data_IF_417297667277
#
_entry.id   IF_417297667277
#
_cell.length_a   1.000
_cell.length_b   1.000
_cell.length_c   1.000
_cell.angle_alpha   90.00
_cell.angle_beta   90.00
_cell.angle_gamma   90.00
#
_symmetry.space_group_name_H-M   'P 1'
#
loop_
_entity.id
_entity.type
_entity.pdbx_description
1 polymer ?
#
# COMPACT_ATOMS: atom_id res chain seq x y z
N UNK A 1 3.29 -3.43 -9.29
CA UNK A 1 4.11 -2.85 -9.70
C UNK A 1 4.99 -2.01 -8.74
N UNK A 2 6.39 -1.89 -8.23
CA UNK A 2 6.18 -1.16 -6.92
C UNK A 2 7.57 -0.44 -7.38
N UNK A 3 7.74 -0.18 -8.42
CA UNK A 3 9.07 1.19 -8.97
C UNK A 3 8.00 1.91 -9.08
N UNK A 4 7.11 1.97 -9.61
CA UNK A 4 5.84 2.99 -9.97
C UNK A 4 5.57 3.53 -8.70
N UNK A 5 5.70 3.14 -7.46
CA UNK A 5 5.53 3.16 -6.27
C UNK A 5 6.20 3.89 -5.25
N UNK A 6 7.66 3.72 -5.95
CA UNK A 6 8.99 4.39 -5.42
C UNK A 6 8.72 5.96 -6.05
N UNK A 7 8.09 6.27 -7.35
CA UNK A 7 8.01 7.48 -7.75
C UNK A 7 6.86 8.31 -6.58
N UNK A 8 6.09 7.82 -5.79
CA UNK A 8 5.97 8.54 -4.89
C UNK A 8 6.60 8.64 -3.61
N UNK A 9 7.41 7.85 -3.36
CA UNK A 9 8.35 8.09 -2.15
C UNK A 9 9.32 9.77 -1.78
N UNK A 10 9.65 10.65 -1.00
CA UNK A 10 8.99 10.47 0.27
C UNK A 10 7.38 11.03 0.81
N UNK A 11 6.81 10.95 -0.03
CA UNK A 11 5.54 11.29 0.06
C UNK A 11 4.66 10.20 0.68
N UNK A 12 3.40 10.24 1.37
CA UNK A 12 2.84 9.32 1.98
C UNK A 12 2.11 8.46 0.87
N UNK A 13 1.88 7.21 0.90
CA UNK A 13 1.07 6.37 0.06
C UNK A 13 0.17 5.09 0.80
N UNK A 14 -0.57 5.16 0.91
CA UNK A 14 -1.29 4.20 1.17
C UNK A 14 -1.71 2.98 -0.10
N UNK A 15 -1.96 1.83 0.46
CA UNK A 15 -2.26 0.73 -0.15
C UNK A 15 -3.34 -0.35 -0.15
N UNK A 16 -4.47 -0.67 -0.54
CA UNK A 16 -5.48 -1.42 0.14
C UNK A 16 -5.52 -2.63 -1.03
N UNK A 17 -6.14 -3.98 -0.30
CA UNK A 17 -6.39 -5.08 -1.28
C UNK A 17 -6.99 -6.20 -0.55
N UNK A 18 -8.16 -6.35 -1.34
CA UNK A 18 -8.96 -7.41 -0.80
C UNK A 18 -8.45 -9.41 -1.40
N UNK A 19 -9.02 -9.79 -0.84
CA UNK A 19 -8.20 -11.19 -0.49
C UNK A 19 -8.59 -12.21 -1.56
N UNK A 20 -10.01 -11.76 -2.01
CA UNK A 20 -10.84 -12.45 -3.57
C UNK A 20 -10.94 -11.67 -4.65
N UNK A 21 -10.02 -10.40 -4.63
CA UNK A 21 -9.79 -9.83 -5.70
C UNK A 21 -8.45 -10.85 -7.15
N UNK A 22 -9.51 -11.18 -8.12
CA UNK A 22 -8.76 -11.91 -9.50
C UNK A 22 -8.23 -10.74 -10.48
N UNK A 23 -8.10 -9.84 -9.95
CA UNK A 23 -8.16 -8.69 -11.48
C UNK A 23 -6.39 -8.09 -10.72
N UNK A 24 -6.55 -8.14 -9.48
CA UNK A 24 -5.21 -7.97 -8.23
C UNK A 24 -4.69 -8.58 -8.08
N UNK A 25 -4.03 -10.31 -7.76
CA UNK A 25 -3.84 -10.89 -6.45
C UNK A 25 -2.89 -10.76 -5.15
N UNK A 26 -3.86 -11.23 -4.17
CA UNK A 26 -2.85 -10.48 -3.09
C UNK A 26 -1.50 -10.78 -2.56
N UNK A 27 -1.13 -11.77 -3.07
CA UNK A 27 0.49 -12.46 -3.13
C UNK A 27 1.20 -11.41 -4.24
N UNK A 28 0.41 -11.00 -5.07
CA UNK A 28 1.30 -9.98 -6.12
C UNK A 28 1.62 -8.75 -5.35
N UNK A 29 0.35 -8.10 -4.77
CA UNK A 29 0.66 -7.01 -4.01
C UNK A 29 0.99 -7.04 -2.76
N UNK A 30 1.20 -7.95 -2.12
CA UNK A 30 2.33 -8.16 -0.73
C UNK A 30 3.67 -7.90 -1.14
N UNK A 31 3.69 -8.38 -2.43
CA UNK A 31 5.36 -8.80 -2.58
C UNK A 31 5.78 -7.31 -3.12
N UNK A 32 4.68 -6.67 -4.02
CA UNK A 32 5.22 -5.44 -4.58
C UNK A 32 5.10 -4.20 -3.32
N UNK A 33 4.34 -4.21 -2.81
CA UNK A 33 4.58 -3.37 -1.28
C UNK A 33 5.94 -3.80 -0.34
N UNK A 34 6.15 -5.08 -0.19
CA UNK A 34 7.20 -4.97 0.54
C UNK A 34 8.57 -4.59 -0.46
N UNK A 35 8.53 -5.03 -1.69
CA UNK A 35 9.94 -3.71 -2.21
C UNK A 35 9.51 -2.40 -2.31
N UNK A 36 8.25 -2.18 -2.34
CA UNK A 36 8.42 -0.60 -2.51
C UNK A 36 8.64 -0.36 -0.86
N UNK A 37 8.74 -0.63 0.20
CA UNK A 37 9.11 -0.67 1.51
C UNK A 37 10.39 -0.60 1.49
N UNK A 38 11.22 -1.45 0.76
CA UNK A 38 12.46 -1.02 0.58
C UNK A 38 12.91 0.28 -0.17
N UNK A 39 12.10 0.70 -1.38
CA UNK A 39 12.58 2.38 -1.60
C UNK A 39 12.23 2.95 -0.70
N UNK A 40 11.07 3.14 0.01
CA UNK A 40 10.93 4.09 0.96
C UNK A 40 12.30 4.01 1.99
N UNK A 41 12.68 3.24 2.56
CA UNK A 41 13.46 3.01 3.47
C UNK A 41 14.92 4.02 2.96
N UNK A 42 15.23 3.89 1.48
CA UNK A 42 16.40 4.83 1.52
C UNK A 42 16.29 6.18 1.46
N UNK A 43 14.98 6.34 1.97
CA UNK A 43 14.30 8.10 1.55
C UNK A 43 14.04 8.22 3.55
N UNK A 44 14.14 7.19 4.22
CA UNK A 44 13.75 6.90 5.94
C UNK A 44 12.52 7.51 5.94
N UNK A 45 11.65 6.69 5.30
CA UNK A 45 10.19 6.94 4.78
C UNK A 45 9.40 5.81 4.90
N UNK A 46 9.78 5.37 5.86
CA UNK A 46 8.85 3.32 5.91
C UNK A 46 8.06 3.79 7.03
N UNK A 47 7.40 4.77 7.67
CA UNK A 47 6.50 4.71 8.16
C UNK A 47 5.04 5.79 7.31
N UNK A 48 5.45 6.20 6.10
CA UNK A 48 5.09 7.19 4.80
C UNK A 48 4.51 5.89 3.91
N UNK A 49 4.37 4.44 4.04
CA UNK A 49 3.98 3.60 2.98
C UNK A 49 2.93 2.63 4.12
N UNK A 50 1.77 2.63 3.88
CA UNK A 50 0.42 1.98 4.53
C UNK A 50 0.16 0.98 3.79
N UNK A 51 -0.36 -0.05 3.87
CA UNK A 51 -0.65 -1.35 3.60
C UNK A 51 -2.02 -2.15 3.97
N UNK A 52 -3.25 -1.98 3.85
CA UNK A 52 -4.36 -3.21 4.55
C UNK A 52 -4.75 -4.18 3.64
N UNK A 53 -5.07 -4.78 3.61
CA UNK A 53 -5.52 -6.01 3.25
C UNK A 53 -7.10 -6.86 4.42
N UNK A 54 -7.73 -7.25 3.61
CA UNK A 54 -9.09 -7.18 3.76
C UNK A 54 -10.13 -8.11 3.05
N UNK A 55 -11.11 -8.95 3.72
CA UNK A 55 -11.73 -10.03 2.99
C UNK A 55 -12.91 -9.63 2.39
N UNK A 56 -12.67 -9.45 1.06
CA UNK A 56 -13.42 -9.15 -0.36
C UNK A 56 -12.89 -9.30 -1.13
N UNK A 57 -13.34 -9.11 -2.14
CA UNK A 57 -13.09 -9.49 -3.91
C UNK A 57 -12.81 -7.74 -4.03
N UNK A 58 -13.11 -7.46 -5.67
CA UNK A 58 -12.80 -6.45 -5.95
C UNK A 58 -13.60 -5.20 -5.92
N UNK A 59 -13.27 -4.38 -4.88
CA UNK A 59 -14.10 -3.56 -3.45
C UNK A 59 -13.34 -1.96 -3.23
N UNK A 60 -13.87 -1.19 -2.94
CA UNK A 60 -12.74 -0.44 -1.92
C UNK A 60 -13.42 -0.38 -0.69
N UNK A 61 -12.47 -0.46 0.66
CA UNK A 61 -12.52 -0.58 1.91
C UNK A 61 -12.61 0.68 2.67
N UNK A 62 -11.55 1.10 2.66
CA UNK A 62 -10.98 2.45 2.68
C UNK A 62 -10.91 2.88 4.39
N UNK A 63 -11.08 1.57 5.88
CA UNK A 63 -10.67 1.33 7.03
C UNK A 63 -9.33 2.55 7.14
N UNK A 64 -8.54 1.55 6.89
CA UNK A 64 -7.12 1.98 7.72
C UNK A 64 -6.96 3.04 6.34
N UNK A 65 -7.11 3.59 5.10
CA UNK A 65 -6.90 4.37 4.10
C UNK A 65 -7.40 5.72 5.26
N UNK A 66 -8.73 6.15 5.86
CA UNK A 66 -8.76 7.06 6.56
C UNK A 66 -7.78 7.52 7.70
N UNK A 67 -7.76 6.30 8.51
CA UNK A 67 -6.68 6.40 9.62
C UNK A 67 -5.80 6.56 9.17
N UNK A 68 -4.98 6.38 8.33
CA UNK A 68 -3.43 6.67 7.88
C UNK A 68 -3.52 8.03 7.41
N UNK A 69 -4.35 8.70 6.47
CA UNK A 69 -5.06 9.84 6.02
C UNK A 69 -4.89 10.54 6.91
N UNK A 70 -5.87 10.33 8.05
CA UNK A 70 -5.01 11.42 9.51
C UNK A 70 -3.88 11.67 10.29
N UNK A 71 -3.43 10.60 9.93
CA UNK A 71 -2.18 10.54 10.80
C UNK A 71 -0.76 11.43 9.75
N UNK A 72 -1.28 11.84 8.66
CA UNK A 72 -0.37 12.32 7.45
C UNK A 72 -0.70 13.88 6.80
N UNK A 73 -1.61 14.12 7.57
CA UNK A 73 -2.25 15.66 7.11
C UNK A 73 -2.71 16.40 8.42
#
# INVERSE_FOLDING_TARGET
MYDIAGLIAPRALFVESGTEDTIFPIEATRASVERAKTIFKHFNAEDKLGFEVFEAGHSFYGVGAFEFLKQVL
#
